data_IF_297769598571
#
_entry.id   IF_297769598571
#
_cell.length_a   1.000
_cell.length_b   1.000
_cell.length_c   1.000
_cell.angle_alpha   90.00
_cell.angle_beta   90.00
_cell.angle_gamma   90.00
#
_symmetry.space_group_name_H-M   'P 1'
#
loop_
_entity.id
_entity.type
_entity.pdbx_description
1 polymer ?
#
# COMPACT_ATOMS: atom_id res chain seq x y z
N UNK A 1 19.02 -58.25 29.91
CA UNK A 1 18.40 -58.48 28.86
C UNK A 1 18.23 -57.58 27.79
N UNK A 2 18.42 -58.42 26.44
CA UNK A 2 17.99 -58.24 24.97
C UNK A 2 18.08 -56.29 24.84
N UNK A 3 19.53 -55.93 24.06
CA UNK A 3 19.65 -56.65 22.35
C UNK A 3 19.03 -54.99 21.36
N UNK A 4 20.33 -54.14 21.60
CA UNK A 4 19.98 -53.50 20.31
C UNK A 4 20.12 -54.46 18.99
N UNK A 5 19.95 -54.75 17.83
CA UNK A 5 20.11 -53.02 17.26
C UNK A 5 19.89 -52.25 15.49
N UNK A 6 20.50 -51.56 15.37
CA UNK A 6 20.73 -51.35 14.30
C UNK A 6 19.58 -50.65 13.08
N UNK A 7 20.16 -49.29 11.94
CA UNK A 7 20.62 -49.17 10.53
C UNK A 7 20.14 -47.95 10.42
N UNK A 8 20.82 -46.99 10.23
CA UNK A 8 21.93 -46.89 9.21
C UNK A 8 21.53 -45.87 7.45
N UNK A 9 21.98 -44.65 7.74
CA UNK A 9 22.74 -44.16 6.38
C UNK A 9 21.72 -43.88 5.12
N UNK A 10 21.64 -42.67 4.85
CA UNK A 10 22.01 -41.65 3.53
C UNK A 10 21.57 -40.43 3.63
N UNK A 11 22.10 -39.10 3.65
CA UNK A 11 23.35 -38.67 3.33
C UNK A 11 22.88 -38.10 1.82
N UNK A 12 23.27 -37.24 1.14
CA UNK A 12 22.82 -36.50 -0.08
C UNK A 12 21.37 -36.32 -0.87
N UNK A 13 21.33 -35.55 -1.99
CA UNK A 13 22.11 -34.22 -2.07
C UNK A 13 20.84 -33.63 -3.29
N UNK A 14 20.41 -32.44 -3.58
CA UNK A 14 19.75 -31.57 -4.24
C UNK A 14 18.64 -32.02 -5.17
N UNK A 15 17.57 -31.12 -5.67
CA UNK A 15 17.21 -30.33 -6.54
C UNK A 15 16.15 -29.68 -6.44
N UNK A 16 15.55 -28.68 -6.37
CA UNK A 16 14.41 -27.90 -7.25
C UNK A 16 13.19 -27.65 -6.84
N UNK A 17 12.44 -26.84 -6.21
CA UNK A 17 11.50 -26.15 -6.43
C UNK A 17 11.54 -24.77 -6.07
N UNK A 18 11.66 -23.82 -7.00
CA UNK A 18 11.82 -22.26 -7.29
C UNK A 18 9.77 -21.85 -6.67
N UNK A 19 10.06 -20.89 -6.18
CA UNK A 19 8.17 -20.04 -6.13
C UNK A 19 7.69 -19.87 -4.86
N UNK A 20 7.15 -19.54 -4.51
CA UNK A 20 6.31 -18.91 -4.15
C UNK A 20 5.60 -19.45 -2.07
N UNK A 21 6.82 -19.00 -1.36
CA UNK A 21 6.41 -19.11 -0.14
C UNK A 21 5.55 -18.23 0.79
N UNK A 22 5.01 -17.23 -0.07
CA UNK A 22 4.39 -15.90 0.86
C UNK A 22 3.10 -15.82 0.40
N UNK A 23 2.27 -16.74 -0.55
CA UNK A 23 0.77 -16.24 -0.73
C UNK A 23 -0.35 -16.43 -0.17
N UNK A 24 -0.16 -17.83 0.63
CA UNK A 24 -1.24 -18.66 1.42
C UNK A 24 -1.63 -17.91 2.80
N UNK A 25 -0.88 -17.14 3.39
CA UNK A 25 -1.09 -16.24 4.53
C UNK A 25 -2.36 -14.88 4.12
N UNK A 26 -1.79 -14.22 2.66
CA UNK A 26 -1.82 -13.12 2.81
C UNK A 26 -3.92 -12.86 1.97
N UNK A 27 -4.31 -14.27 1.73
CA UNK A 27 -5.55 -15.12 0.91
C UNK A 27 -6.67 -14.71 2.17
N UNK A 28 -6.03 -15.40 3.17
CA UNK A 28 -7.09 -16.20 4.08
C UNK A 28 -7.86 -15.23 5.07
N UNK A 29 -7.12 -13.46 5.00
CA UNK A 29 -7.42 -12.19 5.43
C UNK A 29 -8.62 -11.88 4.95
N UNK A 30 -8.43 -12.12 3.55
CA UNK A 30 -9.56 -11.39 2.68
C UNK A 30 -10.79 -12.08 2.82
N UNK A 31 -11.15 -13.34 3.29
CA UNK A 31 -12.19 -14.04 2.84
C UNK A 31 -13.18 -13.51 4.10
N UNK A 32 -14.40 -13.98 3.58
CA UNK A 32 -15.38 -13.98 4.87
C UNK A 32 -15.52 -14.89 5.66
N UNK A 33 -16.11 -14.58 6.87
CA UNK A 33 -15.98 -15.70 7.78
C UNK A 33 -16.34 -17.13 7.15
N UNK A 34 -17.51 -17.36 6.46
CA UNK A 34 -17.99 -18.77 5.96
C UNK A 34 -16.77 -19.37 5.46
N UNK A 35 -16.20 -18.84 4.36
CA UNK A 35 -15.09 -19.11 3.61
C UNK A 35 -13.43 -19.64 4.52
N UNK A 36 -13.23 -18.88 5.19
CA UNK A 36 -12.41 -19.29 6.13
C UNK A 36 -12.91 -20.41 7.30
N UNK A 37 -13.81 -21.03 7.57
CA UNK A 37 -14.66 -22.26 8.31
C UNK A 37 -14.49 -22.83 6.96
N UNK A 38 -14.75 -23.02 5.58
CA UNK A 38 -14.01 -23.82 4.72
C UNK A 38 -13.15 -24.77 4.30
N UNK A 39 -12.10 -23.65 4.62
CA UNK A 39 -10.80 -23.83 4.06
C UNK A 39 -10.01 -24.84 5.70
N UNK A 40 -10.59 -24.39 6.58
CA UNK A 40 -9.77 -25.56 7.87
C UNK A 40 -10.50 -26.65 7.82
N UNK A 41 -11.59 -27.31 6.82
CA UNK A 41 -11.75 -28.39 7.11
C UNK A 41 -11.89 -29.15 5.75
N UNK A 42 -10.80 -28.62 4.56
CA UNK A 42 -11.27 -28.88 3.37
C UNK A 42 -10.50 -30.29 2.52
N UNK A 43 -9.88 -31.44 3.93
CA UNK A 43 -9.63 -32.58 3.13
C UNK A 43 -10.79 -33.16 3.49
N UNK A 44 -11.22 -32.77 4.91
CA UNK A 44 -12.87 -33.70 5.52
C UNK A 44 -14.09 -33.50 4.73
N UNK A 45 -13.97 -32.48 3.79
CA UNK A 45 -14.86 -32.25 2.78
C UNK A 45 -14.87 -32.47 1.58
N UNK A 46 -13.60 -32.81 1.22
CA UNK A 46 -13.46 -33.16 -0.22
C UNK A 46 -13.72 -35.09 0.29
N UNK A 47 -13.54 -35.63 1.24
CA UNK A 47 -13.61 -37.19 1.40
C UNK A 47 -14.87 -37.03 1.62
N UNK A 48 -15.66 -36.73 1.91
CA UNK A 48 -17.48 -36.24 2.48
C UNK A 48 -18.23 -36.11 1.42
N UNK A 49 -17.80 -35.34 0.04
CA UNK A 49 -18.17 -34.65 -1.44
C UNK A 49 -17.99 -36.24 -2.35
N UNK A 50 -16.47 -36.91 -1.85
CA UNK A 50 -16.26 -38.05 -2.98
C UNK A 50 -17.08 -39.44 -2.47
N UNK A 51 -17.15 -39.66 -0.99
CA UNK A 51 -18.16 -40.56 -0.32
C UNK A 51 -19.89 -40.45 -1.14
N UNK A 52 -20.34 -39.34 -1.22
CA UNK A 52 -21.43 -38.79 -1.61
C UNK A 52 -21.88 -39.21 -3.09
N UNK A 53 -20.95 -38.91 -4.09
CA UNK A 53 -21.02 -38.92 -5.21
C UNK A 53 -21.16 -40.92 -5.63
N UNK A 54 -21.20 -41.94 -4.78
CA UNK A 54 -20.75 -43.10 -5.12
C UNK A 54 -21.91 -43.84 -4.11
N UNK A 55 -22.86 -42.82 -3.51
CA UNK A 55 -23.96 -43.83 -2.61
C UNK A 55 -25.10 -44.02 -3.53
N UNK A 56 -25.98 -45.28 -3.29
CA UNK A 56 -26.76 -45.70 -3.98
C UNK A 56 -28.27 -44.71 -3.60
N UNK A 57 -29.14 -44.35 -3.99
CA UNK A 57 -30.35 -43.40 -4.40
C UNK A 57 -31.27 -43.50 -3.01
N UNK A 58 -30.86 -44.79 -2.28
CA UNK A 58 -32.00 -45.19 -1.03
C UNK A 58 -31.55 -44.86 -0.18
N UNK A 59 -30.73 -44.10 0.35
CA UNK A 59 -30.24 -43.15 1.75
C UNK A 59 -30.24 -41.94 1.53
N UNK A 60 -31.45 -40.97 0.52
CA UNK A 60 -31.76 -39.86 0.79
C UNK A 60 -32.76 -39.08 1.38
N UNK A 61 -32.78 -39.10 2.80
CA UNK A 61 -33.03 -38.17 3.59
C UNK A 61 -33.63 -36.68 3.27
N UNK A 62 -35.02 -36.50 3.21
CA UNK A 62 -35.65 -35.25 3.25
C UNK A 62 -34.91 -34.25 3.99
N UNK A 63 -35.65 -33.06 2.86
CA UNK A 63 -35.79 -31.47 3.82
C UNK A 63 -34.93 -30.72 4.29
N UNK A 64 -34.64 -29.51 3.98
CA UNK A 64 -33.94 -28.50 4.50
C UNK A 64 -32.48 -28.28 5.25
N UNK A 65 -31.81 -29.47 5.45
CA UNK A 65 -30.46 -29.29 5.40
C UNK A 65 -29.87 -29.52 3.62
N UNK A 66 -30.53 -29.79 2.70
CA UNK A 66 -29.67 -30.11 1.41
C UNK A 66 -29.80 -28.16 0.97
N UNK A 67 -30.60 -27.99 1.27
CA UNK A 67 -30.86 -26.62 0.89
C UNK A 67 -30.15 -25.07 1.14
N UNK A 68 -29.85 -25.68 2.50
CA UNK A 68 -28.65 -25.08 3.32
C UNK A 68 -27.33 -25.00 2.86
N UNK A 69 -27.01 -27.02 2.42
CA UNK A 69 -25.56 -26.92 2.15
C UNK A 69 -25.58 -26.18 0.20
N UNK A 70 -26.69 -26.53 -0.50
CA UNK A 70 -26.60 -26.23 -1.54
C UNK A 70 -26.95 -24.24 -2.17
N UNK A 71 -27.15 -23.23 -0.86
CA UNK A 71 -27.22 -21.97 -0.89
C UNK A 71 -25.62 -21.41 -0.78
N UNK A 72 -24.99 -22.40 0.33
CA UNK A 72 -23.63 -22.15 1.02
C UNK A 72 -22.79 -22.46 0.09
N UNK A 73 -23.14 -23.67 -1.07
CA UNK A 73 -22.06 -23.76 -2.17
C UNK A 73 -22.10 -22.78 -3.27
N UNK A 74 -23.72 -22.74 -3.53
CA UNK A 74 -23.53 -21.22 -4.97
C UNK A 74 -22.69 -19.94 -4.20
N UNK A 75 -23.20 -20.02 -2.78
CA UNK A 75 -22.46 -18.95 -2.54
C UNK A 75 -21.00 -18.67 -2.35
N UNK A 76 -20.09 -20.13 -2.17
CA UNK A 76 -18.53 -19.74 -2.69
C UNK A 76 -18.64 -20.35 -3.76
N UNK A 77 -19.50 -20.79 -4.51
CA UNK A 77 -18.89 -20.47 -6.25
C UNK A 77 -18.94 -19.05 -7.03
N UNK A 78 -19.91 -18.36 -6.16
CA UNK A 78 -20.37 -17.38 -6.44
C UNK A 78 -18.85 -16.46 -6.65
N UNK A 79 -18.50 -16.56 -4.75
CA UNK A 79 -17.41 -16.10 -4.73
C UNK A 79 -16.15 -16.41 -5.28
N UNK A 80 -16.08 -17.87 -5.91
CA UNK A 80 -14.68 -18.40 -6.25
C UNK A 80 -14.83 -17.52 -8.29
N UNK A 81 -16.25 -17.24 -8.85
CA UNK A 81 -16.27 -16.24 -9.90
C UNK A 81 -16.00 -15.47 -9.95
N UNK A 82 -16.91 -14.32 -8.89
CA UNK A 82 -15.79 -13.41 -8.48
C UNK A 82 -14.42 -12.88 -8.32
N UNK A 83 -13.76 -13.97 -7.40
CA UNK A 83 -12.50 -13.74 -7.46
C UNK A 83 -11.68 -13.75 -8.65
N UNK A 84 -12.40 -15.24 -9.44
CA UNK A 84 -11.65 -15.31 -10.30
C UNK A 84 -11.31 -14.41 -11.89
N UNK A 85 -12.76 -13.91 -12.23
CA UNK A 85 -12.98 -12.88 -13.05
C UNK A 85 -11.86 -11.56 -12.57
N UNK A 86 -12.07 -11.25 -10.88
CA UNK A 86 -11.28 -9.86 -10.61
C UNK A 86 -9.90 -10.66 -11.12
N UNK A 87 -9.20 -11.93 -10.36
CA UNK A 87 -8.28 -12.17 -11.18
C UNK A 87 -7.77 -12.72 -12.61
N UNK A 88 -8.52 -12.25 -13.28
CA UNK A 88 -8.95 -12.13 -15.08
C UNK A 88 -8.81 -11.42 -15.29
N UNK A 89 -9.31 -10.28 -14.72
CA UNK A 89 -9.12 -8.59 -14.98
C UNK A 89 -7.69 -7.76 -14.34
N UNK A 90 -7.23 -8.66 -13.16
CA UNK A 90 -6.04 -8.41 -13.27
C UNK A 90 -4.64 -8.84 -13.84
N UNK A 91 -5.05 -10.22 -14.73
CA UNK A 91 -3.85 -10.78 -15.44
C UNK A 91 -4.15 -10.18 -17.24
N UNK A 92 -5.61 -9.78 -17.11
CA UNK A 92 -5.80 -9.17 -18.68
C UNK A 92 -4.89 -7.74 -18.87
N UNK A 93 -5.04 -6.99 -17.65
CA UNK A 93 -4.60 -5.71 -16.97
C UNK A 93 -3.08 -5.76 -17.09
N UNK A 94 -2.80 -6.77 -16.40
CA UNK A 94 -0.98 -7.56 -16.54
C UNK A 94 -0.44 -7.80 -17.93
N UNK A 95 -1.42 -8.19 -18.61
CA UNK A 95 -1.21 -9.01 -20.12
C UNK A 95 -1.16 -7.73 -21.06
N UNK A 96 -2.05 -6.40 -20.73
CA UNK A 96 -2.08 -5.55 -21.77
C UNK A 96 -1.21 -4.56 -21.17
N UNK A 97 -0.15 -4.58 -20.22
CA UNK A 97 0.66 -3.99 -19.40
C UNK A 97 1.81 -4.70 -20.34
N UNK A 98 2.19 -5.98 -20.92
CA UNK A 98 2.80 -6.54 -21.85
C UNK A 98 2.93 -6.46 -22.80
N UNK A 99 2.12 -6.20 -24.03
CA UNK A 99 1.86 -6.31 -25.09
C UNK A 99 1.93 -4.85 -25.64
N UNK A 100 2.21 -4.01 -25.04
CA UNK A 100 3.01 -2.53 -25.27
C UNK A 100 3.70 -2.49 -25.87
N UNK A 101 4.52 -1.53 -27.15
CA UNK A 101 5.26 -2.17 -28.14
C UNK A 101 6.63 -2.00 -26.98
N UNK A 102 7.57 -3.11 -26.98
CA UNK A 102 8.71 -3.03 -26.54
C UNK A 102 9.54 -1.74 -26.52
N UNK A 103 9.64 -1.00 -25.80
CA UNK A 103 10.38 0.44 -25.26
C UNK A 103 12.03 -0.13 -25.86
N UNK A 104 12.55 0.00 -26.58
CA UNK A 104 13.89 0.36 -26.46
C UNK A 104 14.85 -0.19 -25.47
N UNK A 105 16.14 -0.88 -25.38
CA UNK A 105 16.89 -1.05 -24.33
C UNK A 105 16.77 0.09 -23.42
N UNK A 106 16.98 -0.03 -21.97
CA UNK A 106 16.89 0.76 -21.00
C UNK A 106 17.82 1.71 -21.07
N UNK A 107 17.61 3.10 -21.71
CA UNK A 107 18.91 3.85 -21.56
C UNK A 107 19.44 3.55 -19.77
N UNK A 108 20.91 4.71 -19.87
CA UNK A 108 22.14 4.74 -18.82
C UNK A 108 21.31 5.08 -17.26
N UNK A 109 21.37 4.76 -16.84
CA UNK A 109 21.45 5.67 -14.91
C UNK A 109 21.62 7.27 -14.73
N UNK A 110 20.87 7.62 -15.87
CA UNK A 110 21.06 9.27 -16.09
C UNK A 110 19.96 9.55 -14.83
N UNK A 111 20.13 10.57 -13.92
CA UNK A 111 18.75 10.87 -13.16
C UNK A 111 18.29 12.15 -14.19
N UNK A 112 17.20 12.11 -14.62
CA UNK A 112 16.43 13.17 -15.54
C UNK A 112 16.87 14.76 -14.78
N UNK A 113 17.72 15.46 -15.63
CA UNK A 113 18.56 16.72 -14.93
C UNK A 113 17.47 17.79 -15.26
N UNK A 114 16.37 17.51 -15.79
CA UNK A 114 15.73 18.58 -15.87
C UNK A 114 14.87 18.92 -14.48
N UNK A 115 14.16 20.61 -14.24
CA UNK A 115 13.60 20.77 -13.52
C UNK A 115 12.48 20.14 -13.22
N UNK A 116 12.07 20.20 -11.66
CA UNK A 116 10.79 19.28 -11.42
C UNK A 116 9.60 20.27 -11.50
N UNK A 117 8.40 19.48 -11.97
CA UNK A 117 7.28 20.11 -11.93
C UNK A 117 6.60 20.36 -10.62
N UNK A 118 7.35 20.37 -9.22
CA UNK A 118 6.50 20.90 -8.34
C UNK A 118 6.34 22.35 -7.92
N UNK A 119 5.46 22.97 -8.36
CA UNK A 119 5.18 24.23 -8.36
C UNK A 119 4.80 24.72 -6.64
N UNK A 120 3.90 23.74 -5.86
CA UNK A 120 3.90 23.53 -4.67
C UNK A 120 3.68 21.97 -3.90
N UNK A 121 3.88 22.37 -2.37
CA UNK A 121 3.60 21.47 -1.69
C UNK A 121 2.83 21.96 -0.38
N UNK A 122 2.02 20.82 -0.17
CA UNK A 122 0.65 20.80 0.39
C UNK A 122 1.08 19.79 1.61
N UNK A 123 0.95 19.94 2.93
CA UNK A 123 0.53 18.80 4.04
C UNK A 123 -0.13 19.68 5.58
N UNK A 124 -0.50 19.01 6.27
CA UNK A 124 -1.53 18.68 7.16
C UNK A 124 -0.84 20.10 8.68
N UNK A 125 0.44 20.06 8.76
CA UNK A 125 0.76 20.90 9.36
C UNK A 125 1.07 20.41 10.53
N UNK A 126 1.18 19.13 10.65
CA UNK A 126 1.39 17.94 11.92
C UNK A 126 2.92 17.77 12.56
N UNK A 127 3.33 17.78 13.23
CA UNK A 127 4.61 17.55 13.76
C UNK A 127 5.06 16.37 12.92
N UNK A 128 7.01 16.08 12.57
CA UNK A 128 7.42 15.15 11.76
C UNK A 128 7.16 15.32 10.24
N UNK A 129 6.95 14.37 9.55
CA UNK A 129 6.52 14.65 8.25
C UNK A 129 5.99 15.71 7.33
N UNK A 130 5.27 15.84 8.39
CA UNK A 130 4.10 17.38 7.78
C UNK A 130 5.18 18.69 7.57
N UNK A 131 5.39 18.59 9.17
CA UNK A 131 6.78 19.99 9.17
C UNK A 131 7.51 19.78 8.14
N UNK A 132 8.60 18.83 8.75
CA UNK A 132 9.71 19.13 7.26
C UNK A 132 9.07 19.39 5.82
N UNK A 133 7.67 18.58 5.27
CA UNK A 133 7.59 19.13 3.95
C UNK A 133 7.60 20.64 4.09
N UNK A 134 6.77 21.31 4.80
CA UNK A 134 6.31 22.66 4.65
C UNK A 134 7.95 23.39 5.05
N UNK A 135 8.90 23.11 5.58
CA UNK A 135 10.35 23.41 5.71
C UNK A 135 10.66 23.62 4.64
N UNK A 136 10.85 22.28 4.34
CA UNK A 136 11.65 22.33 3.10
C UNK A 136 10.70 23.26 1.48
N UNK A 137 9.66 23.05 1.62
CA UNK A 137 9.30 23.98 1.03
C UNK A 137 9.46 25.10 0.41
N UNK A 138 9.42 26.06 2.11
CA UNK A 138 9.70 27.08 2.44
C UNK A 138 11.91 27.36 2.05
N UNK A 139 11.89 26.61 2.40
CA UNK A 139 13.48 26.59 2.07
C UNK A 139 14.22 26.68 0.41
N UNK A 140 13.64 26.03 -0.38
CA UNK A 140 13.80 25.94 -1.37
C UNK A 140 12.38 26.97 -2.56
N UNK A 141 12.27 27.84 -1.53
CA UNK A 141 11.13 28.62 -2.57
C UNK A 141 10.11 28.12 -3.10
N UNK A 142 9.93 26.86 -2.85
CA UNK A 142 8.39 26.35 -3.30
C UNK A 142 7.46 26.70 -2.54
N UNK A 143 6.31 26.82 -3.07
CA UNK A 143 5.18 27.48 -2.86
C UNK A 143 4.78 25.73 -1.71
N UNK A 144 4.12 27.00 -0.05
CA UNK A 144 3.67 26.04 0.46
C UNK A 144 2.17 25.92 0.97
N UNK A 145 1.50 25.11 1.57
CA UNK A 145 0.44 25.27 1.96
C UNK A 145 -0.49 24.13 2.32
N UNK A 146 -1.96 24.00 2.27
CA UNK A 146 -2.39 22.33 2.70
C UNK A 146 -3.54 23.24 3.55
N UNK A 147 -4.47 22.01 3.92
CA UNK A 147 -5.20 22.23 5.19
C UNK A 147 -4.71 21.61 6.64
N UNK A 148 -5.00 22.22 7.98
CA UNK A 148 -5.00 21.64 9.19
C UNK A 148 -6.17 21.22 9.72
N UNK A 149 -6.36 20.96 11.26
CA UNK A 149 -7.61 21.00 11.64
C UNK A 149 -8.36 22.36 12.27
N UNK A 150 -9.08 22.61 12.55
CA UNK A 150 -9.68 23.95 13.34
C UNK A 150 -9.31 23.96 14.78
N UNK A 151 -8.82 25.20 14.48
CA UNK A 151 -7.97 25.48 15.82
C UNK A 151 -6.30 25.22 16.12
N UNK A 152 -5.84 25.04 13.94
CA UNK A 152 -4.49 24.59 13.99
C UNK A 152 -3.96 23.89 15.03
N UNK A 153 -4.73 22.53 14.50
CA UNK A 153 -4.35 21.36 15.84
C UNK A 153 -3.02 20.83 15.41
N UNK A 154 -2.40 20.66 16.12
CA UNK A 154 -1.28 19.72 16.09
C UNK A 154 -0.78 18.73 17.52
N UNK A 155 0.21 18.10 17.57
CA UNK A 155 -0.05 17.79 19.42
C UNK A 155 1.16 18.12 19.65
N UNK A 156 1.57 19.14 19.51
CA UNK A 156 2.66 20.26 20.04
C UNK A 156 2.10 21.67 20.01
N UNK A 157 0.74 21.35 20.25
CA UNK A 157 0.15 22.85 20.24
C UNK A 157 -0.33 23.58 19.24
N UNK A 158 -1.24 24.61 18.73
CA UNK A 158 -1.11 25.23 17.55
C UNK A 158 0.12 25.20 16.89
N UNK A 159 -0.53 24.87 15.27
CA UNK A 159 0.29 25.06 14.37
C UNK A 159 0.69 26.20 14.02
N UNK A 160 1.91 26.85 13.89
CA UNK A 160 2.33 28.30 13.75
C UNK A 160 2.53 28.81 12.85
N UNK A 161 2.19 30.36 13.08
CA UNK A 161 1.40 30.95 11.79
C UNK A 161 2.31 31.40 10.44
N UNK A 162 3.74 30.95 10.90
CA UNK A 162 4.59 31.28 9.37
C UNK A 162 4.03 29.90 8.50
N UNK A 163 3.11 29.48 8.82
CA UNK A 163 2.82 28.07 8.02
C UNK A 163 1.38 28.38 7.62
N UNK A 164 1.19 28.79 5.68
CA UNK A 164 0.09 29.19 4.94
C UNK A 164 -0.43 28.12 4.89
N UNK A 165 -1.03 27.82 5.80
CA UNK A 165 -2.18 26.53 6.03
C UNK A 165 -3.96 27.38 6.16
N UNK A 166 -4.99 26.68 6.01
CA UNK A 166 -6.13 26.89 5.39
C UNK A 166 -6.95 25.94 6.70
N UNK A 167 -7.52 26.42 7.81
CA UNK A 167 -8.23 25.33 8.59
C UNK A 167 -9.43 25.02 7.84
N UNK A 168 -9.75 23.28 8.76
CA UNK A 168 -11.11 23.55 8.45
C UNK A 168 -11.71 23.46 9.37
N UNK A 169 -13.25 22.95 9.23
CA UNK A 169 -14.43 23.12 9.65
C UNK A 169 -14.58 22.87 11.30
N UNK A 170 -13.50 21.56 10.90
CA UNK A 170 -13.28 20.03 11.83
C UNK A 170 -12.21 20.06 12.44
N UNK A 171 -12.21 19.79 13.70
CA UNK A 171 -11.02 19.52 14.56
C UNK A 171 -10.43 18.24 14.64
N UNK A 172 -11.18 17.32 13.66
CA UNK A 172 -10.78 15.92 12.90
C UNK A 172 -9.50 15.99 12.03
N UNK A 173 -8.51 15.20 12.54
CA UNK A 173 -7.65 14.83 11.63
C UNK A 173 -7.73 14.13 10.08
N UNK A 174 -8.79 13.54 10.26
CA UNK A 174 -9.50 12.98 8.99
C UNK A 174 -10.06 13.69 7.96
N UNK A 175 -10.08 15.03 8.10
CA UNK A 175 -11.12 15.81 7.78
C UNK A 175 -10.09 16.49 6.82
N UNK A 176 -8.59 17.62 7.70
CA UNK A 176 -7.57 17.89 6.79
C UNK A 176 -6.85 16.57 6.26
N UNK A 177 -6.91 15.49 5.98
CA UNK A 177 -6.10 14.40 5.49
C UNK A 177 -6.98 14.16 4.13
N UNK A 178 -8.52 14.07 3.91
CA UNK A 178 -8.99 13.43 3.33
C UNK A 178 -9.18 15.07 2.35
N UNK A 179 -9.36 16.41 2.31
CA UNK A 179 -9.00 17.88 2.07
C UNK A 179 -7.50 17.91 0.88
N UNK A 180 -6.63 17.57 2.12
CA UNK A 180 -5.07 17.82 0.94
C UNK A 180 -4.94 16.44 0.14
N UNK A 181 -5.37 15.29 0.76
CA UNK A 181 -5.21 14.11 -0.29
C UNK A 181 -5.81 14.51 -1.78
N UNK A 182 -7.17 15.12 -2.08
CA UNK A 182 -7.84 15.79 -3.03
C UNK A 182 -7.56 16.94 -3.59
N UNK A 183 -6.68 17.57 -2.74
CA UNK A 183 -6.33 18.93 -3.52
C UNK A 183 -4.93 18.87 -3.80
N UNK A 184 -3.95 17.70 -4.04
CA UNK A 184 -2.88 17.56 -4.60
C UNK A 184 -3.18 16.32 -6.42
N UNK A 185 -2.03 16.40 -6.92
CA UNK A 185 -2.12 15.58 -8.02
C UNK A 185 -1.46 14.33 -7.33
N UNK A 186 -0.78 14.49 -6.52
CA UNK A 186 -0.12 13.19 -6.07
C UNK A 186 -0.02 13.63 -4.74
N UNK A 187 -0.25 12.13 -3.99
CA UNK A 187 0.05 12.25 -2.80
C UNK A 187 1.46 11.43 -2.14
N UNK A 188 2.76 11.94 -1.63
CA UNK A 188 4.17 11.04 -1.72
C UNK A 188 3.52 10.94 0.43
N UNK A 189 3.68 9.32 0.35
CA UNK A 189 3.88 9.04 2.42
C UNK A 189 5.14 8.67 2.21
N UNK A 190 5.81 9.27 3.35
CA UNK A 190 7.03 9.00 4.12
C UNK A 190 7.11 8.28 5.23
N UNK A 191 7.71 7.12 5.86
CA UNK A 191 7.90 6.57 6.77
C UNK A 191 9.34 5.90 7.52
N UNK A 192 9.67 6.25 8.30
CA UNK A 192 10.64 5.03 9.09
C UNK A 192 9.97 3.55 8.72
N UNK A 193 9.02 3.34 9.43
CA UNK A 193 8.61 1.86 10.33
C UNK A 193 7.57 1.25 9.23
N UNK A 194 6.56 0.66 9.13
CA UNK A 194 5.91 0.38 8.73
C UNK A 194 4.08 1.28 8.92
N UNK A 195 3.81 1.98 7.85
CA UNK A 195 2.53 2.97 8.53
C UNK A 195 1.93 2.06 9.48
N UNK A 196 1.44 2.84 10.45
CA UNK A 196 0.17 2.59 11.56
C UNK A 196 -1.07 3.91 11.42
N UNK A 197 -2.11 3.95 12.03
CA UNK A 197 -2.69 4.70 12.40
C UNK A 197 -2.81 6.01 11.40
N UNK A 198 -2.57 7.05 11.53
CA UNK A 198 -2.86 8.62 10.52
C UNK A 198 -1.88 8.46 9.29
N UNK A 199 -1.06 7.23 9.06
CA UNK A 199 -0.29 7.08 7.97
C UNK A 199 -1.02 6.32 7.11
N UNK A 200 -1.40 5.40 7.47
CA UNK A 200 -2.25 4.19 7.08
C UNK A 200 -3.97 4.81 6.61
N UNK A 201 -3.77 5.29 7.28
CA UNK A 201 -5.36 6.63 7.02
C UNK A 201 -4.77 7.30 5.70
N UNK A 202 -3.81 7.73 5.54
CA UNK A 202 -3.92 8.73 4.09
C UNK A 202 -3.11 7.65 3.12
N UNK A 203 -2.81 6.63 3.16
CA UNK A 203 -2.48 5.64 2.04
C UNK A 203 -4.00 4.61 1.75
N UNK A 204 -4.64 4.93 2.53
CA UNK A 204 -6.25 4.30 2.67
C UNK A 204 -7.05 5.46 1.65
N UNK A 205 -7.19 6.97 2.20
CA UNK A 205 -7.70 7.98 1.44
C UNK A 205 -7.21 7.98 0.16
N UNK A 206 -6.01 8.16 -0.04
CA UNK A 206 -5.05 8.43 -1.85
C UNK A 206 -5.92 7.49 -2.36
N UNK A 207 -6.13 6.11 -2.26
CA UNK A 207 -6.70 4.67 -3.11
C UNK A 207 -7.97 5.09 -3.27
N UNK A 208 -9.07 5.23 -2.39
CA UNK A 208 -10.05 5.89 -2.40
C UNK A 208 -10.39 7.26 -3.16
N UNK A 209 -9.55 7.70 -3.10
CA UNK A 209 -9.78 9.59 -3.61
C UNK A 209 -9.11 8.86 -5.63
N UNK A 210 -8.79 8.17 -5.69
CA UNK A 210 -7.77 7.36 -6.75
C UNK A 210 -6.89 8.50 -7.43
N UNK A 211 -6.40 9.18 -6.19
CA UNK A 211 -5.36 9.89 -6.19
C UNK A 211 -3.65 9.43 -6.49
N UNK A 212 -2.55 9.37 -7.50
CA UNK A 212 -1.65 9.00 -7.53
C UNK A 212 -0.95 8.70 -5.92
N UNK A 213 -0.37 7.71 -5.32
CA UNK A 213 0.44 7.77 -4.39
C UNK A 213 1.30 6.87 -3.85
N UNK A 214 2.75 7.53 -3.80
CA UNK A 214 3.86 6.97 -3.67
C UNK A 214 4.12 7.10 -2.40
N UNK A 215 4.49 5.53 -1.69
CA UNK A 215 5.23 5.58 -0.35
C UNK A 215 6.93 5.07 0.07
N UNK A 216 7.80 5.81 0.67
CA UNK A 216 8.62 5.43 0.50
C UNK A 216 9.07 5.29 2.49
N UNK A 217 9.93 4.14 2.08
CA UNK A 217 10.59 4.14 3.59
C UNK A 217 11.97 4.83 3.64
N UNK A 218 12.08 5.25 4.34
CA UNK A 218 13.00 6.52 5.24
C UNK A 218 14.23 5.22 6.04
N UNK A 219 15.68 5.66 6.26
CA UNK A 219 15.97 6.28 5.25
C UNK A 219 15.61 6.21 3.91
N UNK A 220 15.90 6.79 2.84
CA UNK A 220 16.16 6.35 1.81
C UNK A 220 17.11 6.52 1.05
N UNK A 221 17.58 5.49 0.04
CA UNK A 221 18.80 5.20 -0.97
C UNK A 221 19.35 6.69 -2.10
N UNK A 222 19.59 7.11 -2.15
CA UNK A 222 19.72 7.79 -3.48
C UNK A 222 19.08 7.31 -4.95
N UNK A 223 18.67 5.76 -5.38
CA UNK A 223 17.78 5.09 -5.72
C UNK A 223 16.11 5.70 -5.73
N UNK A 224 15.97 5.48 -4.42
CA UNK A 224 14.34 6.04 -4.64
C UNK A 224 14.74 7.44 -4.23
N UNK A 225 15.23 8.38 -3.74
CA UNK A 225 15.14 9.66 -4.61
C UNK A 225 15.05 9.67 -5.80
N UNK A 226 16.32 9.03 -6.98
CA UNK A 226 15.70 9.07 -8.33
C UNK A 226 14.77 8.89 -9.14
N UNK A 227 14.46 7.74 -8.39
CA UNK A 227 12.78 7.18 -8.55
C UNK A 227 11.42 8.19 -8.26
N UNK A 228 11.63 8.51 -7.13
CA UNK A 228 10.40 9.47 -6.71
C UNK A 228 10.41 10.84 -7.87
N UNK A 229 11.90 11.29 -7.72
CA UNK A 229 11.68 12.42 -8.85
C UNK A 229 11.29 12.11 -10.21
N UNK A 230 11.77 10.92 -11.04
CA UNK A 230 11.17 10.37 -12.15
C UNK A 230 9.29 10.41 -12.16
N UNK A 231 9.40 9.81 -10.85
CA UNK A 231 7.85 9.88 -10.87
C UNK A 231 7.16 10.82 -10.52
N UNK A 232 7.37 12.25 -10.16
CA UNK A 232 6.91 13.40 -10.23
C UNK A 232 6.74 13.96 -11.77
N UNK A 233 7.82 13.51 -12.64
CA UNK A 233 8.03 13.98 -13.61
C UNK A 233 7.26 13.40 -14.29
N UNK A 234 6.76 12.00 -14.63
CA UNK A 234 6.15 11.43 -15.25
C UNK A 234 4.45 11.51 -15.00
N UNK A 235 4.39 11.75 -14.15
CA UNK A 235 2.96 12.26 -13.65
C UNK A 235 2.70 13.64 -13.76
N UNK A 236 3.21 14.51 -14.25
CA UNK A 236 3.26 16.21 -14.21
C UNK A 236 3.06 16.48 -12.88
N UNK A 237 3.31 16.15 -11.93
CA UNK A 237 3.05 16.51 -10.59
C UNK A 237 3.61 17.90 -9.70
N UNK A 238 2.57 18.83 -9.89
CA UNK A 238 2.37 20.30 -9.73
C UNK A 238 2.20 20.51 -8.22
N UNK A 239 1.33 20.14 -7.89
CA UNK A 239 0.76 20.02 -6.34
C UNK A 239 1.23 18.48 -5.65
N UNK A 240 2.02 18.70 -4.85
CA UNK A 240 1.96 17.38 -4.07
C UNK A 240 1.94 17.70 -2.61
N UNK A 241 1.10 16.73 -2.36
CA UNK A 241 0.82 16.31 -0.97
C UNK A 241 1.90 15.64 -0.15
N UNK A 242 2.47 15.97 0.74
CA UNK A 242 3.07 15.14 1.70
C UNK A 242 2.97 14.64 3.08
N UNK A 243 2.86 13.62 3.33
CA UNK A 243 2.47 13.21 4.45
C UNK A 243 3.56 12.03 5.08
N UNK A 244 3.32 11.55 6.73
CA UNK A 244 3.89 10.83 7.64
C UNK A 244 3.58 10.76 8.79
N UNK A 245 4.09 10.00 9.75
CA UNK A 245 3.90 10.03 11.11
C UNK A 245 4.56 11.17 11.56
N UNK A 246 3.82 11.39 12.76
CA UNK A 246 4.03 12.58 13.85
C UNK A 246 5.58 12.46 14.09
N UNK A 247 6.14 13.29 14.82
CA UNK A 247 7.56 13.29 15.85
C UNK A 247 7.05 12.43 16.94
N UNK A 248 6.34 12.09 17.51
CA UNK A 248 5.70 11.27 18.53
C UNK A 248 6.23 9.55 18.48
N UNK A 249 5.91 9.67 16.85
CA UNK A 249 5.55 8.09 16.93
C UNK A 249 6.47 7.50 16.34
N UNK A 250 7.34 8.05 15.52
CA UNK A 250 9.00 7.91 15.40
C UNK A 250 10.01 9.08 15.35
N UNK A 251 10.84 8.46 16.03
CA UNK A 251 11.54 9.38 16.45
C UNK A 251 12.87 9.36 15.64
N UNK A 252 13.24 11.29 14.68
CA UNK A 252 13.98 11.66 14.03
C UNK A 252 13.25 11.51 12.11
N UNK A 253 12.05 10.83 12.80
CA UNK A 253 11.32 11.50 11.20
C UNK A 253 11.26 12.73 10.91
N UNK A 254 11.25 13.61 11.27
CA UNK A 254 11.28 15.16 10.56
C UNK A 254 12.73 15.56 9.73
N UNK A 255 14.15 14.93 10.56
CA UNK A 255 14.80 15.23 9.61
C UNK A 255 15.41 14.32 8.39
N UNK A 256 15.01 13.12 9.15
CA UNK A 256 14.93 11.51 7.39
C UNK A 256 14.07 12.53 6.31
N UNK A 257 12.82 12.77 6.65
CA UNK A 257 12.09 13.32 5.42
C UNK A 257 12.36 14.41 4.81
N UNK A 258 12.99 15.56 5.99
CA UNK A 258 13.73 16.63 5.53
C UNK A 258 14.59 16.54 4.57
N UNK A 259 15.95 15.57 4.61
CA UNK A 259 16.62 15.51 3.90
C UNK A 259 16.86 14.75 2.90
N UNK A 260 15.48 13.78 2.98
CA UNK A 260 14.70 13.19 1.69
C UNK A 260 14.25 14.47 0.74
N UNK A 261 13.48 14.60 1.03
CA UNK A 261 12.72 16.04 0.26
C UNK A 261 13.94 16.99 -0.20
N UNK A 262 14.77 17.35 0.19
CA UNK A 262 15.46 17.83 0.16
C UNK A 262 16.91 17.88 -1.19
N UNK A 263 16.98 16.37 -1.03
CA UNK A 263 17.86 15.57 -2.08
C UNK A 263 17.13 15.30 -3.36
N UNK A 264 15.53 14.77 -3.03
CA UNK A 264 14.43 14.89 -4.00
C UNK A 264 14.00 16.05 -4.56
N UNK A 265 13.99 17.52 -4.24
CA UNK A 265 12.83 18.38 -5.19
C UNK A 265 14.05 19.54 -4.83
N UNK A 266 15.96 19.61 -4.28
CA UNK A 266 16.46 20.71 -4.58
C UNK A 266 16.92 20.29 -6.02
N UNK A 267 17.56 21.38 -6.88
CA UNK A 267 18.20 21.39 -8.21
C UNK A 267 17.70 22.56 -9.19
N UNK A 268 16.36 23.11 -8.60
CA UNK A 268 16.24 24.26 -9.36
C UNK A 268 16.93 25.10 -10.02
N UNK A 269 17.80 25.17 -10.86
CA UNK A 269 18.44 26.11 -11.47
C UNK A 269 17.45 27.58 -11.58
N UNK A 270 17.35 28.55 -10.64
CA UNK A 270 17.10 29.83 -10.49
C UNK A 270 17.80 30.20 -11.80
N UNK A 271 16.92 30.39 -13.24
CA UNK A 271 17.12 31.18 -14.24
C UNK A 271 16.78 32.62 -13.55
N UNK A 272 18.18 33.56 -13.59
CA UNK A 272 18.00 35.06 -13.61
C UNK A 272 17.05 35.68 -14.78
#
# INVERSE_FOLDING_TARGET
MAKRPHRSNARHFCRGTTGTGLHKLSIIALLCKPCRLALGNHRLFQREAQRRRHAPPHRRGKGAARERCDRRFRQVERCREASSAHVALARQAAQANSNAPRRAAVPSEQTPSGDLPVEKIISGGQTGVDRAALDVARGLGIAAGGFCPKGRRAEDGPIPMRYPLHETDSRAYADRTRRNVRAADATLVLTGQTPVGGTALTLRMAREADTPCRHVRLPATKKRVAHTRRWLVEGDVRTLNVAGPRASEEEGIYDAARAFLERGLGGHSSSS
#
